data_IF_992506445006
#
_entry.id   IF_992506445006
#
_cell.length_a   1.000
_cell.length_b   1.000
_cell.length_c   1.000
_cell.angle_alpha   90.00
_cell.angle_beta   90.00
_cell.angle_gamma   90.00
#
_symmetry.space_group_name_H-M   'P 1'
#
loop_
_entity.id
_entity.type
_entity.pdbx_description
1 polymer ?
#
# COMPACT_ATOMS: atom_id res chain seq x y z
N UNK A 1 20.86 4.77 15.02
CA UNK A 1 19.75 4.19 14.19
C UNK A 1 19.03 5.06 14.62
N UNK A 2 17.70 4.76 13.50
CA UNK A 2 16.41 5.45 14.00
C UNK A 2 15.41 4.20 14.02
N UNK A 3 14.25 4.62 14.81
CA UNK A 3 13.13 3.84 15.05
C UNK A 3 11.73 4.61 14.87
N UNK A 4 11.02 4.25 14.54
CA UNK A 4 9.28 4.54 14.36
C UNK A 4 8.76 3.63 15.37
N UNK A 5 8.20 4.02 16.63
CA UNK A 5 7.42 3.10 17.20
C UNK A 5 6.03 2.66 16.73
N UNK A 6 5.45 1.01 16.42
CA UNK A 6 4.43 1.15 16.03
C UNK A 6 3.64 0.57 16.80
N UNK A 7 2.38 -0.20 16.47
CA UNK A 7 1.59 -0.77 17.19
C UNK A 7 0.17 -1.66 16.07
N UNK A 8 0.33 -3.47 16.36
CA UNK A 8 -0.71 -3.61 15.81
C UNK A 8 -0.99 -4.97 16.36
N UNK A 9 -1.54 -5.91 15.82
CA UNK A 9 -2.18 -7.63 16.46
C UNK A 9 -0.98 -8.03 15.79
N UNK A 10 -0.12 -7.79 14.71
CA UNK A 10 0.59 -8.83 13.37
C UNK A 10 1.91 -8.34 13.97
N UNK A 11 2.33 -7.81 14.70
CA UNK A 11 3.76 -7.39 14.54
C UNK A 11 4.73 -8.11 15.15
N UNK A 12 4.39 -9.02 16.06
CA UNK A 12 5.30 -10.48 16.93
C UNK A 12 5.35 -11.25 15.59
N UNK A 13 4.37 -11.71 14.77
CA UNK A 13 5.17 -12.54 13.04
C UNK A 13 5.78 -12.05 12.10
N UNK A 14 5.57 -10.47 12.24
CA UNK A 14 6.60 -9.76 11.14
C UNK A 14 7.55 -9.68 11.66
N UNK A 15 7.73 -9.68 12.90
CA UNK A 15 9.39 -9.25 13.94
C UNK A 15 10.53 -10.58 13.59
N UNK A 16 9.25 -11.51 13.58
CA UNK A 16 9.88 -12.83 13.62
C UNK A 16 10.47 -12.98 12.10
N UNK A 17 9.52 -13.04 11.03
CA UNK A 17 9.91 -13.75 10.03
C UNK A 17 10.98 -13.05 9.05
N UNK A 18 11.64 -11.95 9.57
CA UNK A 18 12.22 -11.02 8.71
C UNK A 18 11.92 -10.85 7.33
N UNK A 19 10.80 -10.56 7.01
CA UNK A 19 10.42 -10.31 5.61
C UNK A 19 10.64 -9.51 4.60
N UNK A 20 12.00 -8.23 4.78
CA UNK A 20 12.60 -7.36 3.59
C UNK A 20 13.93 -7.13 4.27
N UNK A 21 15.02 -7.08 3.75
CA UNK A 21 16.10 -6.27 3.65
C UNK A 21 16.29 -4.93 4.00
N UNK A 22 14.81 -4.51 3.27
CA UNK A 22 14.68 -2.58 3.15
C UNK A 22 13.83 -2.45 4.21
N UNK A 23 13.24 -3.18 4.89
CA UNK A 23 12.43 -2.83 6.14
C UNK A 23 12.26 -4.25 6.98
N UNK A 24 12.57 -3.70 8.41
CA UNK A 24 12.50 -4.66 9.39
C UNK A 24 11.88 -4.45 10.74
N UNK A 25 10.86 -5.32 11.21
CA UNK A 25 10.42 -4.64 12.94
C UNK A 25 11.22 -5.27 13.48
N UNK A 26 11.12 -4.39 14.92
CA UNK A 26 11.99 -5.27 15.78
C UNK A 26 11.39 -5.37 17.25
N UNK A 27 11.11 -6.26 17.83
CA UNK A 27 10.31 -6.22 19.01
C UNK A 27 11.72 -5.55 20.66
N UNK A 28 10.89 -5.25 21.40
CA UNK A 28 11.97 -4.73 22.67
C UNK A 28 10.43 -5.12 23.80
N UNK A 29 10.87 -5.05 24.86
CA UNK A 29 10.24 -4.17 25.93
C UNK A 29 10.50 -3.01 27.04
N UNK A 30 9.67 -2.78 27.37
CA UNK A 30 9.49 -1.14 28.15
C UNK A 30 10.07 -1.37 29.60
N UNK A 31 10.38 -0.60 30.24
CA UNK A 31 11.50 -0.36 31.48
C UNK A 31 10.95 -1.34 32.43
N UNK A 32 10.02 -1.87 32.44
CA UNK A 32 8.97 -2.90 33.39
C UNK A 32 8.83 -4.40 32.78
N UNK A 33 9.50 -4.18 31.25
CA UNK A 33 9.52 -5.88 30.84
C UNK A 33 8.34 -6.69 30.77
N UNK A 34 6.86 -5.63 31.75
CA UNK A 34 5.92 -6.23 30.99
C UNK A 34 5.60 -5.78 29.74
N UNK A 35 5.49 -5.05 28.62
CA UNK A 35 4.62 -4.01 27.72
C UNK A 35 6.02 -4.58 26.50
N UNK A 36 5.32 -5.51 25.69
CA UNK A 36 5.82 -5.77 24.22
C UNK A 36 5.92 -4.27 23.56
N UNK A 37 6.98 -3.85 23.27
CA UNK A 37 7.50 -2.79 21.96
C UNK A 37 7.78 -2.99 20.95
N UNK A 38 7.52 -2.72 19.82
CA UNK A 38 7.68 -3.11 18.67
C UNK A 38 8.12 -1.16 17.81
N UNK A 39 8.95 -1.46 16.98
CA UNK A 39 9.68 -0.31 16.36
C UNK A 39 9.93 -0.89 14.60
N UNK A 40 9.33 -0.25 13.78
CA UNK A 40 9.81 -0.03 12.37
C UNK A 40 11.40 0.10 12.63
N UNK A 41 12.38 -0.21 12.00
CA UNK A 41 13.82 0.43 11.57
C UNK A 41 14.04 -0.16 9.80
N UNK A 42 15.06 0.30 9.42
CA UNK A 42 15.70 -0.12 8.34
C UNK A 42 16.71 0.49 8.03
N UNK A 43 17.48 0.33 6.93
CA UNK A 43 18.99 0.63 6.53
C UNK A 43 19.03 2.03 5.75
N UNK A 44 17.65 2.43 5.73
CA UNK A 44 17.67 3.78 4.73
C UNK A 44 17.33 4.81 5.60
N UNK A 45 17.41 4.42 6.89
CA UNK A 45 17.53 5.61 8.09
C UNK A 45 19.05 5.93 8.16
N UNK A 46 19.58 4.74 8.12
CA UNK A 46 21.16 5.20 8.55
C UNK A 46 22.08 6.83 8.19
N UNK A 47 21.09 6.48 7.26
CA UNK A 47 22.22 8.00 5.95
C UNK A 47 22.00 9.37 7.06
N UNK A 48 20.68 9.56 7.89
CA UNK A 48 20.09 10.77 8.41
C UNK A 48 20.97 10.44 9.69
N UNK A 49 21.51 12.04 10.06
CA UNK A 49 22.29 12.18 11.33
C UNK A 49 20.78 12.79 12.29
N UNK A 50 21.16 13.38 13.78
CA UNK A 50 20.15 13.91 14.16
C UNK A 50 19.89 15.35 13.78
N UNK A 51 20.54 16.06 13.21
CA UNK A 51 20.02 17.20 12.55
C UNK A 51 19.08 17.00 11.72
N UNK A 52 19.11 15.93 10.71
CA UNK A 52 18.47 15.88 9.27
C UNK A 52 16.94 14.32 9.75
N UNK A 53 16.78 14.65 10.94
CA UNK A 53 15.43 13.69 11.90
C UNK A 53 14.36 14.08 11.12
N UNK A 54 13.97 15.33 10.30
CA UNK A 54 12.83 15.03 10.04
C UNK A 54 12.81 14.22 8.42
N UNK A 55 13.87 14.15 7.72
CA UNK A 55 14.05 13.22 6.62
C UNK A 55 14.00 11.62 6.97
N UNK A 56 14.51 11.55 8.39
CA UNK A 56 14.57 9.95 8.62
C UNK A 56 12.70 9.29 9.63
N UNK A 57 12.29 11.21 9.64
CA UNK A 57 10.83 10.58 10.37
C UNK A 57 10.24 10.21 9.17
N UNK A 58 10.05 11.27 7.47
CA UNK A 58 9.06 11.61 6.78
C UNK A 58 9.62 9.99 5.96
N UNK A 59 10.98 9.72 5.71
CA UNK A 59 11.50 8.39 4.92
C UNK A 59 10.55 7.11 5.75
N UNK A 60 10.81 6.95 7.30
CA UNK A 60 10.62 5.76 8.02
C UNK A 60 8.96 5.82 7.82
N UNK A 61 7.84 7.14 7.70
CA UNK A 61 6.22 6.84 7.46
C UNK A 61 6.12 6.56 5.62
N UNK A 62 7.03 6.78 4.99
CA UNK A 62 6.78 6.56 3.54
C UNK A 62 7.25 4.41 3.67
N UNK A 63 8.04 4.26 4.66
CA UNK A 63 8.43 3.10 4.83
C UNK A 63 7.17 2.08 5.31
N UNK A 64 6.12 2.64 6.11
CA UNK A 64 5.43 2.22 6.40
C UNK A 64 4.14 1.82 6.21
N UNK A 65 4.03 3.34 5.20
CA UNK A 65 2.95 3.17 4.59
C UNK A 65 3.07 2.20 3.12
N UNK A 66 4.04 2.07 2.78
CA UNK A 66 4.58 0.90 1.57
C UNK A 66 4.47 -0.41 2.19
N UNK A 67 4.90 -1.07 3.47
CA UNK A 67 4.51 -1.67 4.09
C UNK A 67 2.95 -2.06 4.66
N UNK A 68 2.40 -1.28 4.78
CA UNK A 68 0.82 -0.82 4.86
C UNK A 68 0.28 -1.55 3.61
N UNK A 69 0.60 -0.59 3.00
CA UNK A 69 -0.33 -0.92 1.67
C UNK A 69 -0.07 -2.41 1.02
N UNK A 70 0.86 -3.05 1.31
CA UNK A 70 0.74 -4.67 1.19
C UNK A 70 0.10 -5.60 1.77
N UNK A 71 0.32 -4.98 3.31
CA UNK A 71 -0.69 -6.13 4.14
C UNK A 71 -2.15 -5.70 3.72
N UNK A 72 -2.59 -4.45 3.58
CA UNK A 72 -3.90 -4.07 3.11
C UNK A 72 -4.15 -4.72 1.59
N UNK A 73 -3.38 -5.50 1.07
CA UNK A 73 -3.93 -6.17 -0.16
C UNK A 73 -4.78 -7.30 0.79
N UNK A 74 -3.84 -7.97 1.50
CA UNK A 74 -4.97 -8.94 1.82
C UNK A 74 -5.79 -9.17 3.23
N UNK A 75 -5.47 -7.96 3.97
CA UNK A 75 -6.11 -7.84 5.34
C UNK A 75 -6.97 -6.69 5.14
N UNK A 76 -7.42 -6.65 6.52
CA UNK A 76 -7.94 -4.92 6.81
C UNK A 76 -7.56 -4.04 8.02
N UNK A 77 -6.04 -4.67 8.15
CA UNK A 77 -5.57 -3.82 9.35
C UNK A 77 -4.02 -3.14 9.07
N UNK A 78 -4.22 -2.22 9.51
CA UNK A 78 -3.05 -1.61 9.26
C UNK A 78 -2.16 -1.89 10.36
N UNK A 79 -1.17 -1.02 10.38
CA UNK A 79 -0.12 -0.95 11.28
C UNK A 79 -0.16 0.85 11.49
N UNK A 80 -0.42 1.19 13.06
CA UNK A 80 -0.51 2.27 13.55
C UNK A 80 1.29 2.50 13.68
N UNK A 81 1.44 3.82 13.76
CA UNK A 81 3.08 4.57 14.17
C UNK A 81 2.46 5.57 14.76
N UNK A 82 3.01 5.80 15.56
CA UNK A 82 3.81 7.19 16.29
C UNK A 82 4.08 8.15 15.88
N UNK A 83 3.58 9.13 16.04
CA UNK A 83 4.10 10.63 15.50
C UNK A 83 5.49 11.16 15.44
N UNK A 84 5.97 10.47 16.61
CA UNK A 84 7.32 10.43 17.00
C UNK A 84 8.35 9.53 16.31
N UNK A 85 9.56 9.59 16.11
CA UNK A 85 10.75 8.95 15.71
C UNK A 85 11.70 8.98 16.71
N UNK A 86 12.33 7.57 16.66
CA UNK A 86 13.74 7.36 18.12
C UNK A 86 14.67 7.89 17.60
N UNK A 87 15.79 8.18 18.16
CA UNK A 87 17.29 8.11 17.66
C UNK A 87 18.05 7.50 18.48
N UNK A 88 18.60 6.36 17.96
CA UNK A 88 19.13 5.75 19.36
C UNK A 88 20.76 6.02 18.86
N UNK A 89 21.96 6.48 20.09
CA UNK A 89 23.30 6.86 20.14
C UNK A 89 24.02 6.13 21.04
N UNK A 90 25.30 6.62 21.57
CA UNK A 90 26.06 6.02 22.25
C UNK A 90 25.36 6.25 23.91
N UNK A 91 24.33 7.05 23.77
CA UNK A 91 23.30 7.31 25.08
C UNK A 91 22.28 6.91 25.66
N UNK A 92 21.86 5.42 24.17
CA UNK A 92 20.65 5.12 24.03
C UNK A 92 19.73 5.78 23.34
N UNK A 93 18.52 4.88 23.25
CA UNK A 93 17.38 5.66 22.67
C UNK A 93 16.50 6.79 23.07
N UNK A 94 16.31 7.49 22.34
CA UNK A 94 15.78 8.68 22.66
C UNK A 94 14.69 9.68 21.83
N UNK A 95 13.24 9.58 22.27
CA UNK A 95 12.35 10.32 21.22
C UNK A 95 12.91 11.76 20.70
N UNK A 96 13.05 11.92 19.72
CA UNK A 96 13.01 13.64 18.51
C UNK A 96 11.41 13.96 18.58
N UNK A 97 11.07 15.22 18.62
CA UNK A 97 10.39 15.68 18.41
C UNK A 97 9.78 16.06 16.79
N UNK A 98 8.68 15.85 16.53
CA UNK A 98 8.88 16.13 15.01
C UNK A 98 8.76 17.87 14.84
N UNK A 99 9.90 18.29 13.90
CA UNK A 99 9.88 19.52 13.94
C UNK A 99 8.11 20.05 13.33
N UNK A 100 7.39 21.30 14.09
CA UNK A 100 6.41 21.80 13.95
C UNK A 100 6.68 22.71 12.78
N UNK A 101 6.43 22.27 11.35
CA UNK A 101 5.99 23.46 10.36
C UNK A 101 6.05 22.98 9.13
N UNK A 102 4.94 22.73 8.12
CA UNK A 102 4.71 23.27 7.21
C UNK A 102 5.87 22.46 5.54
N UNK A 103 6.61 21.66 6.15
CA UNK A 103 6.84 20.48 4.90
C UNK A 103 6.19 19.83 4.33
N UNK A 104 5.12 20.01 3.88
CA UNK A 104 4.44 18.80 2.28
C UNK A 104 5.54 18.72 1.33
N UNK A 105 6.33 19.22 1.01
CA UNK A 105 7.36 18.83 -0.40
C UNK A 105 8.27 17.82 0.52
N UNK A 106 8.93 17.89 1.81
CA UNK A 106 9.76 17.24 1.68
C UNK A 106 9.17 15.45 2.46
N UNK A 107 7.96 15.59 2.70
CA UNK A 107 6.79 14.35 2.66
C UNK A 107 6.38 13.76 1.48
N UNK A 108 6.07 14.74 0.82
CA UNK A 108 5.99 14.15 -0.78
C UNK A 108 7.20 14.03 -1.19
N UNK A 109 8.47 14.07 -1.48
CA UNK A 109 9.52 13.48 -1.94
C UNK A 109 9.94 12.05 -1.47
N UNK A 110 10.00 11.84 -0.15
CA UNK A 110 9.72 10.84 0.38
C UNK A 110 8.87 9.61 0.62
N UNK A 111 7.66 10.13 0.17
CA UNK A 111 6.77 9.08 -0.29
C UNK A 111 7.13 8.45 -1.99
N UNK A 112 7.52 8.91 -2.85
CA UNK A 112 7.91 8.91 -4.00
C UNK A 112 9.64 7.72 -4.06
N UNK A 113 10.17 8.16 -2.96
CA UNK A 113 11.45 7.89 -2.85
C UNK A 113 11.89 7.12 -1.66
N UNK A 114 11.08 5.89 -1.11
CA UNK A 114 11.26 5.68 0.17
C UNK A 114 12.73 5.06 0.20
N UNK A 115 13.15 4.37 -0.94
CA UNK A 115 14.31 3.85 -0.62
C UNK A 115 15.61 4.75 -1.20
N UNK A 116 16.84 5.04 -0.52
CA UNK A 116 17.88 5.49 -0.83
C UNK A 116 18.61 5.07 -1.70
N UNK A 117 19.98 5.22 -2.99
CA UNK A 117 20.72 4.81 -3.40
C UNK A 117 21.42 3.34 -3.25
N UNK A 118 21.06 3.56 -1.98
CA UNK A 118 22.10 2.12 -1.20
C UNK A 118 21.40 1.02 -2.10
N UNK A 119 22.45 0.33 -2.79
CA UNK A 119 21.78 -1.09 -3.25
C UNK A 119 22.84 -1.88 -2.25
N UNK A 120 21.53 -2.38 -1.53
CA UNK A 120 22.26 -3.91 -0.80
C UNK A 120 21.84 -5.43 -1.98
N UNK A 121 23.35 -5.77 -1.34
CA UNK A 121 23.12 -7.30 -1.96
C UNK A 121 21.99 -7.97 -0.98
N UNK A 122 20.90 -8.93 -2.14
CA UNK A 122 19.69 -9.33 -1.45
C UNK A 122 20.46 -10.56 -0.53
N UNK A 123 20.40 -10.57 0.35
CA UNK A 123 20.53 -11.64 1.11
C UNK A 123 20.03 -12.89 1.36
N UNK A 124 20.67 -13.91 1.09
CA UNK A 124 20.27 -15.45 0.88
C UNK A 124 19.63 -16.10 1.92
N UNK A 125 19.28 -15.57 2.96
CA UNK A 125 18.83 -15.88 4.63
C UNK A 125 17.37 -15.47 4.92
N UNK A 126 17.18 -14.40 3.39
CA UNK A 126 15.49 -13.97 3.82
C UNK A 126 14.87 -14.89 3.20
N UNK A 127 13.12 -14.84 4.25
CA UNK A 127 12.47 -16.10 4.38
C UNK A 127 11.43 -15.64 3.21
N UNK A 128 11.20 -16.37 1.94
CA UNK A 128 10.63 -16.64 0.51
C UNK A 128 9.10 -15.61 0.96
N UNK A 129 8.68 -14.89 1.07
CA UNK A 129 7.15 -14.58 1.52
C UNK A 129 6.86 -13.37 0.75
N UNK A 130 5.34 -13.34 0.43
CA UNK A 130 5.17 -12.36 -0.32
C UNK A 130 5.33 -10.62 -0.04
N UNK A 131 5.31 -10.69 1.06
CA UNK A 131 5.48 -9.19 1.44
C UNK A 131 7.02 -8.40 1.04
N UNK A 132 7.93 -9.27 1.63
CA UNK A 132 9.47 -9.18 1.10
C UNK A 132 9.73 -9.00 -0.71
N UNK A 133 8.54 -9.89 -1.37
CA UNK A 133 8.70 -10.32 -2.74
C UNK A 133 8.17 -9.03 -3.43
N UNK A 134 6.82 -8.36 -2.77
CA UNK A 134 6.40 -6.79 -3.60
C UNK A 134 7.09 -5.77 -2.64
N UNK A 135 7.99 -5.77 -1.54
CA UNK A 135 8.74 -4.70 -1.08
C UNK A 135 9.76 -4.47 -2.28
N UNK A 136 10.62 -5.64 -2.73
CA UNK A 136 11.62 -5.55 -3.78
C UNK A 136 11.02 -4.71 -5.13
N UNK A 137 9.89 -5.67 -5.28
CA UNK A 137 9.23 -5.07 -6.45
C UNK A 137 9.00 -3.44 -6.99
N UNK A 138 9.05 -3.23 -5.43
CA UNK A 138 8.68 -1.67 -5.46
C UNK A 138 10.10 -0.79 -5.44
N UNK A 139 10.99 -1.35 -5.00
CA UNK A 139 12.21 -0.65 -5.21
C UNK A 139 12.68 -0.87 -6.29
N UNK A 140 12.31 -1.94 -6.89
CA UNK A 140 13.24 -2.52 -8.76
C UNK A 140 11.95 -1.44 -9.40
N UNK A 141 11.11 -1.27 -9.36
CA UNK A 141 10.25 -0.71 -10.42
C UNK A 141 9.09 0.70 -10.04
N UNK A 142 9.47 1.45 -10.28
CA UNK A 142 9.21 3.39 -9.89
C UNK A 142 7.37 2.64 -10.00
N UNK A 143 6.97 2.10 -11.14
CA UNK A 143 5.56 1.79 -11.31
C UNK A 143 4.78 1.19 -10.44
N UNK A 144 5.50 0.01 -9.76
CA UNK A 144 5.20 -0.79 -8.58
C UNK A 144 5.03 0.01 -7.85
N UNK A 145 6.42 0.64 -6.80
CA UNK A 145 5.84 1.62 -5.91
C UNK A 145 4.92 2.95 -6.13
N UNK A 146 4.58 3.45 -7.42
CA UNK A 146 3.43 4.30 -7.04
C UNK A 146 2.65 4.02 -7.27
N UNK A 147 2.17 2.77 -7.57
CA UNK A 147 0.71 2.58 -7.62
C UNK A 147 0.24 1.93 -6.10
N UNK A 148 1.80 1.38 -5.51
CA UNK A 148 1.44 0.76 -3.97
C UNK A 148 1.44 2.59 -3.05
N UNK A 149 1.41 3.38 -3.35
CA UNK A 149 1.52 4.62 -2.69
C UNK A 149 0.29 5.16 -2.87
N UNK A 150 -0.36 5.26 -4.14
CA UNK A 150 -1.99 5.83 -4.50
C UNK A 150 -2.95 4.76 -3.53
N UNK A 151 -2.37 3.64 -3.58
CA UNK A 151 -3.47 2.40 -2.80
C UNK A 151 -3.11 2.82 -1.19
N UNK A 152 -2.16 2.92 -1.07
CA UNK A 152 -1.63 3.94 0.52
C UNK A 152 -2.70 5.40 1.28
N UNK A 153 -2.92 5.82 -0.48
CA UNK A 153 -3.37 7.25 -0.28
C UNK A 153 -4.98 6.97 -0.49
N UNK A 154 -5.15 5.96 -1.26
CA UNK A 154 -6.82 5.79 -1.07
C UNK A 154 -7.38 5.01 -0.06
N UNK A 155 -6.75 4.69 1.01
CA UNK A 155 -7.08 4.13 2.58
C UNK A 155 -7.00 4.99 3.31
N UNK A 156 -6.76 6.61 3.58
CA UNK A 156 -6.46 7.33 4.17
C UNK A 156 -7.78 8.06 4.40
N UNK A 157 -8.53 8.38 3.55
CA UNK A 157 -9.99 9.55 3.09
C UNK A 157 -10.45 8.74 1.98
N UNK A 158 -11.68 8.94 2.09
CA UNK A 158 -12.72 8.30 0.90
C UNK A 158 -12.70 9.58 -0.20
N UNK A 159 -12.08 10.61 0.18
CA UNK A 159 -11.97 11.72 -1.28
C UNK A 159 -10.89 11.22 -1.24
N UNK A 160 -10.07 10.86 -1.26
CA UNK A 160 -9.01 10.08 -2.14
C UNK A 160 -9.16 8.74 -2.85
N UNK A 161 -9.99 8.22 -2.55
CA UNK A 161 -10.69 6.81 -2.71
C UNK A 161 -10.62 6.52 -4.41
N UNK A 162 -11.63 7.41 -4.97
CA UNK A 162 -11.75 7.65 -6.51
C UNK A 162 -10.54 7.87 -7.21
N UNK A 163 -9.90 8.97 -6.93
CA UNK A 163 -8.96 9.66 -7.26
C UNK A 163 -7.97 8.28 -7.50
N UNK A 164 -7.34 7.91 -6.47
CA UNK A 164 -6.65 6.89 -6.69
C UNK A 164 -6.47 5.32 -7.22
N UNK A 165 -7.80 4.91 -6.78
CA UNK A 165 -8.81 3.91 -7.57
C UNK A 165 -8.21 4.09 -9.46
N UNK A 166 -9.16 4.98 -9.78
CA UNK A 166 -8.41 6.04 -10.62
C UNK A 166 -7.01 6.05 -11.99
N UNK A 167 -5.86 6.32 -11.15
CA UNK A 167 -4.52 6.10 -11.31
C UNK A 167 -3.83 4.74 -11.02
N UNK A 168 -4.35 3.96 -9.78
CA UNK A 168 -3.96 2.50 -10.22
C UNK A 168 -4.28 1.76 -11.24
N UNK A 169 -5.10 1.37 -11.70
CA UNK A 169 -5.71 0.87 -12.32
C UNK A 169 -5.51 1.19 -14.10
N UNK A 170 -5.20 2.78 -13.83
CA UNK A 170 -4.20 3.05 -15.11
C UNK A 170 -2.86 3.10 -15.50
N UNK A 171 -1.95 3.24 -14.07
CA UNK A 171 -0.62 2.68 -14.00
C UNK A 171 -0.36 0.86 -14.46
N UNK A 172 -1.62 0.33 -14.05
CA UNK A 172 -1.28 -1.33 -14.51
C UNK A 172 -1.80 -1.68 -15.81
N UNK A 173 -2.64 -0.78 -16.40
CA UNK A 173 -2.66 -1.10 -17.53
C UNK A 173 -1.88 -0.41 -18.42
N UNK A 174 -1.18 0.85 -18.53
CA UNK A 174 -0.06 0.85 -19.18
C UNK A 174 0.99 0.55 -19.09
N UNK A 175 1.21 -0.25 -17.72
CA UNK A 175 2.14 -1.23 -17.76
C UNK A 175 2.24 -2.50 -18.21
N UNK A 176 1.00 -3.13 -18.79
CA UNK A 176 0.84 -4.19 -19.66
C UNK A 176 0.29 -3.76 -20.61
N UNK A 177 0.69 -2.65 -21.40
CA UNK A 177 -0.04 -2.40 -22.60
C UNK A 177 -1.47 -2.27 -23.17
N UNK A 178 -2.29 -2.42 -22.14
CA UNK A 178 -3.34 -2.93 -22.29
C UNK A 178 -4.04 -1.84 -23.17
N UNK A 179 -5.12 -1.77 -24.28
CA UNK A 179 -5.55 -0.41 -24.53
C UNK A 179 -7.16 -0.22 -23.79
N UNK A 180 -7.15 1.22 -23.46
CA UNK A 180 -8.20 1.67 -22.85
C UNK A 180 -9.16 1.37 -23.50
N UNK A 181 -9.41 1.57 -24.90
CA UNK A 181 -10.53 1.03 -25.80
C UNK A 181 -11.34 -0.47 -25.74
N UNK A 182 -12.75 -0.30 -25.29
CA UNK A 182 -13.23 -1.18 -24.78
C UNK A 182 -12.86 -2.34 -25.99
N UNK A 183 -13.18 -1.68 -27.29
CA UNK A 183 -13.25 -2.72 -28.25
C UNK A 183 -11.68 -3.22 -28.60
N UNK A 184 -10.72 -2.43 -28.49
CA UNK A 184 -9.64 -3.59 -28.26
C UNK A 184 -8.73 -4.04 -27.59
N UNK A 185 -9.56 -3.67 -26.21
CA UNK A 185 -9.67 -4.76 -24.98
C UNK A 185 -9.82 -6.10 -25.38
N UNK A 186 -11.39 -5.81 -26.09
CA UNK A 186 -12.20 -7.15 -25.90
C UNK A 186 -10.83 -8.14 -27.11
N UNK A 187 -10.51 -7.98 -28.24
CA UNK A 187 -9.54 -8.71 -28.81
C UNK A 187 -8.44 -9.49 -28.01
N UNK A 188 -7.80 -8.93 -27.23
CA UNK A 188 -6.34 -9.28 -26.46
C UNK A 188 -7.14 -9.72 -25.11
N UNK A 189 -7.98 -9.91 -24.62
CA UNK A 189 -8.60 -9.99 -23.39
C UNK A 189 -8.46 -11.87 -22.82
N UNK A 190 -8.96 -11.94 -23.75
CA UNK A 190 -8.71 -13.61 -24.00
C UNK A 190 -7.61 -14.47 -23.38
N UNK A 191 -6.17 -13.70 -24.15
CA UNK A 191 -4.78 -14.04 -23.62
C UNK A 191 -4.68 -14.00 -22.59
N UNK A 192 -4.94 -13.08 -21.70
CA UNK A 192 -4.58 -12.50 -20.21
C UNK A 192 -4.82 -13.85 -19.28
N UNK A 193 -3.95 -13.85 -18.87
CA UNK A 193 -4.17 -14.38 -17.37
C UNK A 193 -5.48 -14.39 -16.54
N UNK A 194 -6.33 -15.35 -16.28
CA UNK A 194 -7.33 -15.62 -16.06
C UNK A 194 -8.08 -14.72 -14.11
N UNK A 195 -6.89 -14.55 -13.77
CA UNK A 195 -7.13 -14.08 -12.15
C UNK A 195 -6.54 -12.70 -12.91
N UNK A 196 -5.70 -12.03 -13.44
CA UNK A 196 -5.76 -10.40 -13.74
C UNK A 196 -6.74 -10.24 -14.62
N UNK A 197 -7.24 -10.66 -15.66
CA UNK A 197 -8.44 -10.61 -16.67
C UNK A 197 -9.83 -10.40 -15.61
N UNK A 198 -10.14 -10.83 -14.54
CA UNK A 198 -11.36 -10.64 -14.09
C UNK A 198 -11.51 -9.78 -13.38
N UNK A 199 -10.63 -8.88 -13.07
CA UNK A 199 -10.45 -7.98 -12.45
C UNK A 199 -10.78 -7.04 -13.36
N UNK A 200 -9.22 -7.10 -13.91
CA UNK A 200 -9.70 -5.88 -15.66
C UNK A 200 -10.95 -6.13 -16.20
N UNK A 201 -11.55 -6.51 -16.42
CA UNK A 201 -12.88 -6.87 -17.11
C UNK A 201 -14.09 -5.98 -16.26
N UNK A 202 -13.99 -5.80 -14.53
CA UNK A 202 -14.70 -4.99 -14.19
C UNK A 202 -14.17 -3.71 -14.49
N UNK A 203 -13.24 -3.06 -14.45
CA UNK A 203 -12.46 -1.69 -14.50
C UNK A 203 -12.97 -1.11 -16.03
N UNK A 204 -12.65 -2.31 -17.16
CA UNK A 204 -12.57 -1.76 -18.46
C UNK A 204 -14.09 -1.90 -19.21
N UNK A 205 -14.61 -2.89 -18.70
CA UNK A 205 -15.77 -3.67 -19.72
C UNK A 205 -17.34 -3.39 -18.74
N UNK A 206 -17.09 -3.39 -17.21
CA UNK A 206 -17.63 -2.82 -16.53
C UNK A 206 -18.48 -1.33 -16.33
N UNK A 207 -19.45 -1.17 -15.44
CA UNK A 207 -20.20 0.07 -15.12
C UNK A 207 -19.12 1.29 -14.70
N UNK A 208 -17.72 0.76 -13.77
CA UNK A 208 -17.07 1.04 -13.17
C UNK A 208 -16.60 2.75 -14.15
N UNK A 209 -15.72 2.32 -15.39
CA UNK A 209 -15.94 3.67 -16.44
C UNK A 209 -16.80 4.45 -16.42
N UNK A 210 -17.91 4.16 -16.86
CA UNK A 210 -19.03 5.58 -16.52
C UNK A 210 -19.19 5.67 -15.31
N UNK A 211 -19.09 5.09 -13.95
CA UNK A 211 -19.19 5.60 -12.67
C UNK A 211 -18.51 6.65 -12.67
N UNK A 212 -17.15 6.60 -12.68
CA UNK A 212 -16.29 7.34 -12.65
C UNK A 212 -16.11 8.29 -13.29
N UNK A 213 -16.76 8.45 -14.57
CA UNK A 213 -16.51 9.73 -15.70
C UNK A 213 -17.80 10.10 -15.93
N UNK A 214 -19.03 10.23 -14.88
CA UNK A 214 -20.27 10.86 -14.48
C UNK A 214 -20.61 11.56 -13.56
N UNK A 215 -21.04 13.05 -13.21
CA UNK A 215 -21.34 13.40 -11.85
C UNK A 215 -22.67 12.69 -11.34
N UNK A 216 -23.41 12.06 -12.11
CA UNK A 216 -24.60 11.23 -11.43
C UNK A 216 -23.54 9.95 -10.51
N UNK A 217 -22.58 9.43 -11.23
CA UNK A 217 -21.90 8.20 -10.46
C UNK A 217 -20.93 8.89 -9.33
N UNK A 218 -20.13 9.62 -9.32
CA UNK A 218 -19.10 10.26 -8.65
C UNK A 218 -18.73 11.30 -7.93
N UNK A 219 -20.18 12.30 -8.54
CA UNK A 219 -20.23 13.55 -8.16
C UNK A 219 -18.93 14.60 -8.58
N UNK A 220 -18.69 15.04 -7.05
CA UNK A 220 -17.38 16.08 -7.44
C UNK A 220 -16.20 15.31 -7.55
N UNK A 221 -16.21 13.98 -7.61
CA UNK A 221 -15.10 13.07 -7.98
C UNK A 221 -15.18 12.15 -9.24
N UNK A 222 -16.25 12.95 -10.02
CA UNK A 222 -16.08 12.87 -11.24
C UNK A 222 -15.10 13.37 -12.22
N UNK A 223 -14.33 12.20 -13.20
CA UNK A 223 -12.98 12.81 -14.01
C UNK A 223 -12.89 14.25 -15.33
N UNK A 224 -14.52 13.71 -15.18
CA UNK A 224 -14.74 15.18 -16.78
C UNK A 224 -15.76 15.99 -15.74
N UNK A 225 -15.81 17.24 -16.53
CA UNK A 225 -17.05 18.33 -15.67
C UNK A 225 -18.40 17.72 -16.00
N UNK A 226 -19.09 18.59 -16.30
CA UNK A 226 -20.77 18.21 -16.50
C UNK A 226 -20.82 17.38 -17.95
N UNK A 227 -20.61 16.17 -17.80
CA UNK A 227 -20.76 15.14 -19.05
C UNK A 227 -22.41 15.31 -19.70
N UNK A 228 -22.47 15.52 -20.67
CA UNK A 228 -23.98 15.05 -21.36
C UNK A 228 -24.79 13.89 -21.58
N UNK A 229 -23.61 12.52 -21.17
CA UNK A 229 -24.51 11.23 -20.85
C UNK A 229 -24.44 10.60 -19.50
N UNK A 230 -25.41 10.98 -19.04
CA UNK A 230 -26.02 10.70 -17.56
C UNK A 230 -25.73 9.13 -17.06
N UNK A 231 -25.23 8.84 -15.90
CA UNK A 231 -25.08 7.57 -16.03
C UNK A 231 -26.38 7.35 -15.09
N UNK A 232 -27.53 6.18 -15.72
CA UNK A 232 -28.79 5.51 -15.64
C UNK A 232 -28.55 4.12 -14.62
N UNK A 233 -27.86 4.26 -14.37
CA UNK A 233 -27.56 2.48 -13.38
C UNK A 233 -27.21 2.89 -12.11
N UNK A 234 -27.37 1.79 -11.25
CA UNK A 234 -27.10 1.73 -9.16
C UNK A 234 -26.03 2.14 -9.53
N UNK A 235 -25.41 3.18 -8.22
CA UNK A 235 -24.08 3.34 -8.06
C UNK A 235 -23.67 2.22 -7.82
N UNK A 236 -22.10 2.08 -8.03
CA UNK A 236 -20.86 1.16 -7.80
C UNK A 236 -21.19 0.84 -6.22
N UNK A 237 -20.65 -0.15 -5.82
CA UNK A 237 -20.68 -0.79 -4.35
C UNK A 237 -19.35 -0.29 -3.47
N UNK A 238 -18.93 0.73 -3.36
CA UNK A 238 -17.37 1.31 -2.83
C UNK A 238 -16.63 -0.26 -2.00
N UNK A 239 -17.24 -1.13 -1.64
CA UNK A 239 -16.58 -2.24 -1.04
C UNK A 239 -16.73 -3.17 -2.16
N UNK A 240 -17.07 -3.14 -3.46
CA UNK A 240 -16.98 -4.04 -4.88
C UNK A 240 -15.93 -3.44 -5.56
N UNK A 241 -15.77 -2.00 -5.34
CA UNK A 241 -14.57 -0.99 -5.80
C UNK A 241 -13.51 -0.95 -5.22
N UNK A 242 -13.21 -1.48 -3.91
CA UNK A 242 -12.57 -1.90 -2.82
C UNK A 242 -11.84 -3.23 -3.34
N UNK A 243 -12.43 -4.35 -3.62
CA UNK A 243 -12.13 -6.10 -3.51
C UNK A 243 -11.38 -5.64 -5.31
N UNK A 244 -12.06 -5.27 -6.32
CA UNK A 244 -11.59 -5.31 -7.15
C UNK A 244 -10.32 -4.93 -7.47
N UNK A 245 -10.39 -3.72 -6.89
CA UNK A 245 -8.53 -3.09 -6.94
C UNK A 245 -7.69 -3.51 -6.05
N UNK A 246 -8.01 -4.11 -5.31
CA UNK A 246 -6.93 -5.36 -4.19
C UNK A 246 -6.34 -6.23 -5.01
N UNK A 247 -7.47 -7.24 -5.36
CA UNK A 247 -7.03 -8.10 -5.95
C UNK A 247 -6.68 -7.80 -7.70
N UNK A 248 -6.63 -6.41 -8.37
CA UNK A 248 -6.19 -6.34 -9.54
C UNK A 248 -4.72 -6.00 -9.05
N UNK A 249 -4.41 -5.53 -8.20
CA UNK A 249 -3.30 -5.05 -7.75
C UNK A 249 -2.14 -6.53 -7.43
N UNK A 250 -2.77 -7.57 -6.37
CA UNK A 250 -2.82 -8.60 -6.40
C UNK A 250 -2.11 -9.45 -7.45
N UNK A 251 -3.19 -9.86 -8.44
CA UNK A 251 -2.64 -10.52 -9.54
C UNK A 251 -1.43 -9.61 -10.82
N UNK A 252 -1.45 -8.09 -10.49
CA UNK A 252 -0.66 -7.90 -11.33
C UNK A 252 1.14 -7.80 -10.58
N UNK A 253 0.56 -7.80 -9.48
CA UNK A 253 1.96 -8.02 -8.79
C UNK A 253 2.39 -9.58 -8.98
N UNK A 254 1.30 -10.45 -8.73
CA UNK A 254 2.08 -11.81 -8.66
C UNK A 254 2.45 -12.09 -10.82
N UNK A 255 1.76 -11.37 -11.27
CA UNK A 255 2.39 -11.95 -12.81
C UNK A 255 3.38 -11.17 -13.14
N UNK A 256 3.95 -10.12 -12.24
CA UNK A 256 5.49 -9.17 -12.27
C UNK A 256 6.60 -10.47 -12.04
N UNK A 257 6.27 -11.22 -10.49
CA UNK A 257 7.07 -11.49 -9.60
C UNK A 257 7.04 -13.49 -10.40
N UNK A 258 6.34 -13.67 -11.43
CA UNK A 258 5.99 -14.94 -12.22
C UNK A 258 7.24 -14.81 -13.09
N UNK A 259 6.90 -13.78 -13.68
CA UNK A 259 7.68 -12.78 -14.71
C UNK A 259 9.24 -12.98 -14.33
N UNK A 260 9.60 -12.28 -13.45
CA UNK A 260 11.02 -12.01 -13.01
C UNK A 260 11.48 -13.34 -12.19
N UNK A 261 10.88 -13.36 -11.18
CA UNK A 261 11.60 -14.61 -10.36
C UNK A 261 10.71 -16.25 -10.44
N UNK A 262 9.93 -16.28 -10.91
CA UNK A 262 9.44 -17.55 -11.16
C UNK A 262 8.60 -18.04 -10.08
N UNK A 263 8.05 -16.40 -9.15
CA UNK A 263 7.53 -17.52 -7.83
C UNK A 263 5.80 -16.36 -8.37
N UNK A 264 5.18 -17.29 -7.81
CA UNK A 264 3.73 -16.33 -7.51
C UNK A 264 3.14 -17.14 -6.02
N UNK A 265 2.04 -15.92 -5.52
CA UNK A 265 1.52 -16.17 -3.80
C UNK A 265 -0.49 -16.36 -4.58
N UNK A 266 -0.83 -17.50 -4.01
CA UNK A 266 -2.15 -17.92 -3.51
C UNK A 266 -2.20 -16.87 -3.01
N UNK A 267 -2.71 -15.91 -2.80
CA UNK A 267 -3.46 -14.85 -1.95
C UNK A 267 -4.59 -13.94 -2.33
N UNK A 268 -5.96 -13.74 -1.58
CA UNK A 268 -6.80 -12.84 -2.19
C UNK A 268 -6.93 -11.96 -1.20
N UNK A 269 -7.93 -11.30 -1.47
CA UNK A 269 -8.81 -10.33 -0.23
C UNK A 269 -10.16 -10.93 -0.58
N UNK A 270 -10.48 -11.36 0.46
CA UNK A 270 -12.10 -11.47 1.03
C UNK A 270 -12.18 -10.46 1.34
N UNK A 271 -13.44 -9.98 0.94
CA UNK A 271 -14.60 -9.15 1.62
C UNK A 271 -14.91 -10.38 2.64
N UNK A 272 -14.84 -9.33 3.70
CA UNK A 272 -15.49 -9.72 4.89
C UNK A 272 -16.99 -9.33 4.75
N UNK A 273 -17.88 -10.44 5.44
CA UNK A 273 -19.00 -10.09 5.71
C UNK A 273 -19.49 -8.93 6.64
N UNK A 274 -20.09 -7.71 6.20
CA UNK A 274 -19.93 -7.15 7.51
C UNK A 274 -21.45 -7.73 8.52
N UNK A 275 -20.77 -8.73 9.00
CA UNK A 275 -22.22 -8.88 10.13
C UNK A 275 -22.25 -8.22 10.67
N UNK A 276 -23.81 -7.84 10.80
CA UNK A 276 -24.64 -6.68 11.47
C UNK A 276 -24.19 -7.17 13.13
N UNK A 277 -23.79 -6.26 13.82
CA UNK A 277 -23.55 -6.80 15.10
C UNK A 277 -24.87 -7.31 15.37
N UNK A 278 -24.61 -7.94 16.82
CA UNK A 278 -26.36 -8.70 17.02
C UNK A 278 -26.61 -8.06 18.30
N UNK A 279 -27.22 -8.04 19.04
CA UNK A 279 -27.80 -7.53 20.35
C UNK A 279 -26.93 -7.95 21.36
N UNK A 280 -26.21 -9.17 21.06
CA UNK A 280 -25.72 -9.96 21.75
C UNK A 280 -24.29 -8.85 22.35
N UNK A 281 -23.51 -8.20 21.30
CA UNK A 281 -22.83 -7.01 21.29
C UNK A 281 -22.60 -6.17 22.08
N UNK A 282 -23.87 -5.52 22.73
CA UNK A 282 -24.28 -4.72 23.21
C UNK A 282 -24.28 -4.75 24.59
N UNK A 283 -24.40 -5.81 25.22
CA UNK A 283 -24.84 -6.68 26.58
C UNK A 283 -23.49 -6.43 27.11
N UNK A 284 -23.36 -5.42 28.13
CA UNK A 284 -22.30 -4.65 28.65
C UNK A 284 -22.63 -5.27 30.35
#
# INVERSE_FOLDING_TARGET
>A
MWYLPIQSNMLNSLAINNFSDDISIVGDYDVTGEVELYYLTSPHLKEYDLENHELAYYRAKALIRLLNSIILLTNNYAIDYNSRILFEDKHGIRPVPPRKNDFTIVEYNQLFSPFSNLMFEQSSTLSTNYIGDFISLAKEEDIVLETLMFFSLSTLDVLYFFINVYKIYENITYNLEIPKNKNAYNKIRDNLDPDLRKYLDFFLLGSFSQFANSKEGTGIFSRHGESHVPYDKEALDFNEIDYNIRNLIIAWLNDKLRAKKGRYYKITYNKRPVEAMRDSDYEF
#
